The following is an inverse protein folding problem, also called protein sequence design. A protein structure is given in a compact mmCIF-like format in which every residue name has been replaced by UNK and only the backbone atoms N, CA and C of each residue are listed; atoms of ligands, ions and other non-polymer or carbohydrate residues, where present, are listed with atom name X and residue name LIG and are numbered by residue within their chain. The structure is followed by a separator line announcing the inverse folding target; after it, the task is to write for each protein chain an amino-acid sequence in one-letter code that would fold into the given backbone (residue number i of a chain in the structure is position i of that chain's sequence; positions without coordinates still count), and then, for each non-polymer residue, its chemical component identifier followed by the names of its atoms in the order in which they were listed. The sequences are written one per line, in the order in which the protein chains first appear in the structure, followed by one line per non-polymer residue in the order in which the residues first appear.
data_IF_781718489245
#
_entry.id   IF_781718489245
#
_cell.length_a   1.000
_cell.length_b   1.000
_cell.length_c   1.000
_cell.angle_alpha   90.00
_cell.angle_beta   90.00
_cell.angle_gamma   90.00
#
_symmetry.space_group_name_H-M   'P 1'
#
loop_
_entity.id
_entity.type
_entity.pdbx_description
1 polymer ?
#
# COMPACT_ATOMS: atom_id res chain seq x y z
N UNK A 1 -14.00 15.58 28.50
CA UNK A 1 -13.81 15.26 27.26
C UNK A 1 -13.04 15.55 26.22
N UNK A 2 -12.64 16.89 26.07
CA UNK A 2 -12.18 17.48 25.21
C UNK A 2 -10.70 17.80 25.46
N UNK A 3 -10.02 17.23 26.63
CA UNK A 3 -8.42 17.16 27.20
C UNK A 3 -7.64 16.16 26.45
N UNK A 4 -7.78 15.29 25.85
CA UNK A 4 -7.13 14.13 25.10
C UNK A 4 -6.71 14.22 23.83
N UNK A 5 -7.45 15.09 23.10
CA UNK A 5 -7.16 15.12 21.52
C UNK A 5 -5.42 16.29 21.83
N UNK A 6 -4.84 15.33 20.75
CA UNK A 6 -3.54 15.95 20.47
C UNK A 6 -2.99 16.09 19.45
N UNK A 7 -4.43 16.16 18.28
CA UNK A 7 -4.85 16.40 16.68
C UNK A 7 -5.71 16.75 16.29
N UNK A 8 -5.90 18.01 15.74
CA UNK A 8 -6.99 18.62 15.40
C UNK A 8 -7.17 19.09 14.26
N UNK A 9 -8.10 18.38 13.50
CA UNK A 9 -7.91 18.96 11.83
C UNK A 9 -9.59 19.35 11.66
N UNK A 10 -9.22 20.24 10.76
CA UNK A 10 -10.97 20.78 10.51
C UNK A 10 -10.96 21.70 8.98
N UNK A 11 -11.65 21.32 8.57
CA UNK A 11 -12.36 21.79 6.94
C UNK A 11 -10.92 21.76 6.24
N UNK A 12 -10.02 20.78 6.10
CA UNK A 12 -8.42 21.10 5.39
C UNK A 12 -9.14 20.87 4.33
N UNK A 13 -7.98 22.02 3.46
CA UNK A 13 -8.06 21.83 1.72
C UNK A 13 -6.77 21.49 1.43
N UNK A 14 -6.64 21.53 0.56
CA UNK A 14 -5.25 21.56 -0.27
C UNK A 14 -5.25 21.74 -1.93
N UNK A 15 -5.21 22.53 -2.40
CA UNK A 15 -4.99 22.92 -4.32
C UNK A 15 -3.81 23.25 -4.37
N UNK A 16 -3.13 22.41 -5.76
CA UNK A 16 -1.65 22.71 -6.55
C UNK A 16 -2.36 23.18 -7.52
N UNK A 17 -1.61 23.85 -8.21
CA UNK A 17 -1.63 24.17 -10.22
C UNK A 17 -0.95 23.91 -10.35
N UNK A 18 -1.19 22.83 -11.79
CA UNK A 18 -0.07 22.17 -12.63
C UNK A 18 0.56 23.46 -13.45
N UNK A 19 1.72 23.27 -13.60
CA UNK A 19 2.28 23.87 -14.92
C UNK A 19 2.64 25.31 -14.11
N UNK A 20 2.62 25.85 -13.03
CA UNK A 20 3.31 26.85 -12.41
C UNK A 20 4.67 26.09 -11.52
N UNK A 21 5.68 25.82 -12.04
CA UNK A 21 6.90 26.06 -10.86
C UNK A 21 7.06 27.32 -10.11
N UNK A 22 7.19 26.68 -8.99
CA UNK A 22 7.59 27.98 -7.97
C UNK A 22 8.50 29.12 -8.36
N UNK A 23 8.24 29.88 -9.06
CA UNK A 23 9.56 31.16 -9.73
C UNK A 23 10.63 31.16 -8.55
N UNK A 24 10.89 30.72 -7.57
CA UNK A 24 11.58 30.76 -6.30
C UNK A 24 12.17 32.40 -5.67
N UNK A 25 11.06 33.40 -5.92
CA UNK A 25 11.27 34.28 -5.04
C UNK A 25 10.30 35.00 -3.86
N UNK A 26 10.14 35.22 -2.61
CA UNK A 26 8.56 35.65 -2.11
C UNK A 26 8.52 36.79 -2.35
N UNK A 27 9.33 37.94 -3.16
CA UNK A 27 9.14 39.41 -3.45
C UNK A 27 8.25 39.03 -4.31
N UNK A 28 8.03 38.36 -5.65
CA UNK A 28 7.16 37.61 -6.82
C UNK A 28 6.18 37.48 -6.41
N UNK A 29 5.78 36.92 -5.35
CA UNK A 29 4.47 35.93 -4.58
C UNK A 29 3.67 37.36 -4.12
N UNK A 30 4.92 38.20 -3.28
CA UNK A 30 3.98 39.40 -2.85
C UNK A 30 3.64 40.16 -3.63
N UNK A 31 4.63 40.37 -4.54
CA UNK A 31 4.20 41.44 -5.88
C UNK A 31 2.72 41.02 -6.65
N UNK A 32 2.73 40.08 -7.04
CA UNK A 32 1.34 39.14 -7.43
C UNK A 32 0.15 39.40 -6.85
N UNK A 33 0.68 39.20 -5.39
CA UNK A 33 -0.99 39.07 -4.26
C UNK A 33 -1.13 40.56 -4.70
N UNK A 34 -0.15 41.90 -4.47
CA UNK A 34 -1.02 43.66 -4.22
C UNK A 34 -1.42 43.58 -5.85
N UNK A 35 -0.70 43.22 -7.61
CA UNK A 35 -1.40 43.11 -8.74
C UNK A 35 -3.01 42.98 -8.51
N UNK A 36 -3.41 41.51 -7.90
CA UNK A 36 -4.47 40.73 -7.60
C UNK A 36 -5.57 41.79 -6.46
N UNK A 37 -5.23 42.45 -5.53
CA UNK A 37 -6.03 43.34 -5.11
C UNK A 37 -6.11 44.28 -5.41
N UNK A 38 -4.89 45.05 -6.93
CA UNK A 38 -5.61 46.11 -7.32
C UNK A 38 -6.39 46.23 -8.44
N UNK A 39 -6.61 44.94 -8.59
CA UNK A 39 -7.65 44.42 -9.93
C UNK A 39 -6.67 44.81 -11.69
N UNK A 40 -5.27 44.61 -11.38
CA UNK A 40 -4.52 44.30 -12.59
C UNK A 40 -4.12 42.92 -13.29
N UNK A 41 -4.21 42.81 -14.49
CA UNK A 41 -3.29 41.71 -14.78
C UNK A 41 -1.86 41.47 -13.95
N UNK A 42 -1.67 39.92 -13.78
CA UNK A 42 -0.59 39.87 -13.10
C UNK A 42 0.91 39.46 -14.20
N UNK A 43 1.84 40.30 -13.22
CA UNK A 43 2.69 40.60 -14.83
C UNK A 43 3.49 39.94 -15.03
N UNK A 44 3.66 38.69 -14.41
CA UNK A 44 4.19 37.37 -14.80
C UNK A 44 3.60 36.50 -15.53
N UNK A 45 2.11 36.50 -15.73
CA UNK A 45 1.97 35.57 -17.06
C UNK A 45 2.59 35.68 -18.31
N UNK A 46 3.21 34.25 -18.63
CA UNK A 46 3.99 34.65 -19.93
C UNK A 46 3.00 34.52 -21.45
N UNK A 47 3.65 35.89 -21.91
CA UNK A 47 2.34 36.15 -23.11
C UNK A 47 3.08 35.29 -24.13
N UNK A 48 2.05 34.23 -24.83
CA UNK A 48 2.30 33.85 -26.58
C UNK A 48 2.84 32.26 -25.68
N UNK A 49 1.11 31.48 -25.93
CA UNK A 49 1.32 30.28 -26.78
C UNK A 49 -0.08 29.80 -27.11
N UNK A 50 -0.01 30.58 -28.66
CA UNK A 50 -1.45 30.16 -29.25
C UNK A 50 -0.96 28.51 -29.53
N UNK A 51 -1.88 27.76 -29.20
CA UNK A 51 -2.79 26.39 -29.70
C UNK A 51 -4.13 26.37 -29.49
N UNK A 52 -4.66 25.77 -30.80
CA UNK A 52 -6.10 26.17 -31.40
C UNK A 52 -6.71 25.25 -30.60
N UNK A 53 -8.50 25.55 -30.47
CA UNK A 53 -9.32 25.29 -29.45
C UNK A 53 -9.51 23.48 -29.78
N UNK A 54 -9.75 23.13 -28.68
CA UNK A 54 -10.06 22.11 -28.44
C UNK A 54 -10.53 21.83 -27.13
N UNK A 55 -12.16 21.27 -26.84
CA UNK A 55 -12.72 21.96 -25.99
C UNK A 55 -12.35 21.02 -24.39
N UNK A 56 -11.76 21.80 -23.37
CA UNK A 56 -11.94 20.99 -21.91
C UNK A 56 -10.87 22.64 -21.40
N UNK A 57 -11.60 23.59 -20.81
CA UNK A 57 -10.56 24.68 -20.07
C UNK A 57 -11.27 24.59 -18.45
N UNK A 58 -9.82 23.26 -18.44
CA UNK A 58 -9.25 23.47 -17.12
C UNK A 58 -7.84 24.62 -17.23
N UNK A 59 -8.05 25.52 -16.38
CA UNK A 59 -6.66 25.80 -15.57
C UNK A 59 -6.44 24.69 -15.11
N UNK A 60 -5.23 24.33 -15.01
CA UNK A 60 -5.06 23.33 -14.26
C UNK A 60 -4.93 22.65 -12.97
N UNK A 61 -6.05 23.05 -11.71
CA UNK A 61 -6.26 23.02 -10.72
C UNK A 61 -6.31 21.82 -9.99
N UNK A 62 -5.07 20.95 -9.20
CA UNK A 62 -5.31 19.43 -8.42
C UNK A 62 -5.66 19.37 -7.17
N UNK A 63 -6.98 19.69 -6.70
CA UNK A 63 -7.50 19.25 -5.56
C UNK A 63 -7.06 18.25 -4.97
N UNK A 64 -5.87 18.23 -3.74
CA UNK A 64 -5.37 16.95 -3.32
C UNK A 64 -5.85 16.81 -2.07
N UNK A 65 -6.61 17.67 -1.27
CA UNK A 65 -7.53 17.44 -0.33
C UNK A 65 -8.67 18.74 -0.04
N UNK A 66 -9.42 17.91 0.42
CA UNK A 66 -11.22 18.21 0.03
C UNK A 66 -12.39 18.26 1.72
N UNK A 67 -12.08 19.61 2.30
CA UNK A 67 -12.78 19.41 3.62
C UNK A 67 -12.42 18.21 4.17
N UNK A 68 -11.63 18.24 5.16
CA UNK A 68 -11.00 16.93 5.83
C UNK A 68 -11.23 17.30 7.03
N UNK A 69 -11.94 16.86 7.76
CA UNK A 69 -11.93 16.67 9.57
C UNK A 69 -11.74 15.74 9.78
N UNK A 70 -10.91 15.37 11.42
CA UNK A 70 -11.02 14.57 12.27
C UNK A 70 -10.00 14.69 13.33
N UNK A 71 -10.39 14.07 14.53
CA UNK A 71 -9.75 14.17 16.01
C UNK A 71 -9.13 12.87 16.16
N UNK A 72 -7.45 13.14 16.41
CA UNK A 72 -7.00 12.06 17.20
C UNK A 72 -6.55 12.15 18.09
N UNK A 73 -6.80 11.06 19.64
CA UNK A 73 -7.17 11.12 21.11
C UNK A 73 -5.27 10.76 21.09
N UNK A 74 -4.36 11.31 22.26
CA UNK A 74 -3.37 10.29 22.85
C UNK A 74 -3.14 9.10 22.79
N UNK A 75 -2.30 8.83 22.42
CA UNK A 75 -2.61 6.92 22.64
C UNK A 75 -2.52 6.06 21.53
N UNK A 76 -3.83 6.69 20.33
CA UNK A 76 -4.22 6.40 18.99
C UNK A 76 -3.50 5.75 18.36
N UNK A 77 -3.17 4.64 17.38
CA UNK A 77 -2.28 4.27 16.68
C UNK A 77 -3.12 4.41 15.25
N UNK A 78 -3.02 5.66 14.69
CA UNK A 78 -4.46 5.80 13.76
C UNK A 78 -3.83 5.22 12.38
N UNK A 79 -4.15 4.06 11.60
CA UNK A 79 -3.84 3.50 9.98
C UNK A 79 -4.18 4.65 9.03
N UNK A 80 -3.71 5.58 8.39
CA UNK A 80 -4.19 6.57 7.37
C UNK A 80 -4.07 5.85 6.03
N UNK A 81 -5.20 5.22 5.39
CA UNK A 81 -5.22 4.30 4.31
C UNK A 81 -6.16 5.09 3.02
N UNK A 82 -5.71 4.42 1.65
CA UNK A 82 -6.15 4.39 0.47
C UNK A 82 -5.66 4.62 -0.74
N UNK A 83 -6.28 4.64 -1.82
CA UNK A 83 -5.43 4.75 -2.90
C UNK A 83 -4.35 5.26 -3.06
N UNK A 84 -3.06 5.13 -4.05
CA UNK A 84 -2.60 6.40 -4.71
C UNK A 84 -2.83 7.86 -5.04
N UNK A 85 -2.20 8.73 -4.95
CA UNK A 85 -3.46 10.24 -5.13
C UNK A 85 -4.80 11.00 -4.34
N UNK A 86 -5.08 9.33 -3.49
CA UNK A 86 -6.06 9.93 -2.23
C UNK A 86 -5.30 11.27 -1.23
N UNK A 87 -4.71 12.05 -1.19
CA UNK A 87 -3.95 12.81 -0.20
C UNK A 87 -3.42 12.52 0.37
N UNK A 88 -2.80 11.45 0.93
CA UNK A 88 -2.10 11.06 2.10
C UNK A 88 -1.03 11.81 2.54
N UNK A 89 0.08 12.05 1.50
CA UNK A 89 0.93 12.38 1.35
C UNK A 89 1.08 13.98 1.60
N UNK A 90 -0.10 14.52 0.98
CA UNK A 90 -0.01 15.91 1.27
C UNK A 90 -0.90 16.37 2.44
N UNK A 91 -1.65 15.45 2.96
CA UNK A 91 -2.03 15.56 4.64
C UNK A 91 -0.53 15.45 5.60
N UNK A 92 0.02 14.87 5.11
CA UNK A 92 1.47 14.17 5.96
C UNK A 92 2.19 16.20 6.20
N UNK A 93 1.95 16.31 4.71
CA UNK A 93 2.92 17.85 4.57
C UNK A 93 2.37 18.88 5.22
N UNK A 94 1.37 18.54 5.80
CA UNK A 94 0.57 20.10 6.39
C UNK A 94 0.65 19.37 7.79
N UNK A 95 0.28 18.23 8.57
CA UNK A 95 0.50 17.75 9.77
C UNK A 95 1.92 18.33 10.18
N UNK A 96 3.08 18.13 9.33
CA UNK A 96 4.77 18.16 9.42
C UNK A 96 4.87 20.20 9.36
N UNK A 97 4.02 20.67 9.05
CA UNK A 97 4.11 21.72 8.93
C UNK A 97 5.45 22.37 7.51
N UNK A 98 5.53 21.42 6.76
CA UNK A 98 6.16 21.63 5.66
C UNK A 98 5.47 22.17 3.89
N UNK A 99 3.95 22.17 4.54
CA UNK A 99 2.82 23.20 3.10
C UNK A 99 2.07 23.50 4.02
N UNK A 100 1.62 24.64 4.17
CA UNK A 100 0.15 25.55 4.54
C UNK A 100 -0.53 24.97 3.49
N UNK A 101 -1.55 24.77 4.55
CA UNK A 101 -3.21 24.51 3.58
C UNK A 101 -3.68 25.82 2.64
N UNK A 102 -4.40 25.18 1.83
CA UNK A 102 -5.42 26.37 1.37
C UNK A 102 -6.80 26.91 1.92
N UNK A 103 -6.93 25.64 2.75
CA UNK A 103 -7.68 26.80 3.54
C UNK A 103 -8.65 25.86 4.80
N UNK A 104 -8.94 26.04 5.75
CA UNK A 104 -9.12 25.09 7.24
C UNK A 104 -7.84 25.09 7.85
N UNK A 105 -7.76 24.44 9.03
CA UNK A 105 -6.82 24.31 10.35
C UNK A 105 -6.07 22.88 10.43
N UNK A 106 -5.16 23.16 10.69
CA UNK A 106 -4.65 21.37 11.67
C UNK A 106 -4.30 22.07 13.06
N UNK A 107 -4.66 22.05 13.99
CA UNK A 107 -3.81 21.76 15.01
C UNK A 107 -3.01 20.74 15.74
N UNK A 108 -2.14 21.02 16.68
CA UNK A 108 -1.25 19.84 16.94
C UNK A 108 -0.86 20.29 18.52
N UNK A 109 -1.31 19.79 19.73
CA UNK A 109 -0.31 19.76 20.99
C UNK A 109 0.67 18.34 21.29
N UNK A 110 1.90 19.21 21.23
CA UNK A 110 3.10 18.52 21.42
C UNK A 110 4.05 18.19 20.28
N UNK A 111 4.83 17.47 20.44
CA UNK A 111 5.80 17.61 19.05
C UNK A 111 5.68 16.34 18.52
N UNK A 112 5.42 17.07 17.14
CA UNK A 112 5.24 15.65 16.13
C UNK A 112 6.88 15.62 15.85
N UNK A 113 7.07 14.17 15.24
CA UNK A 113 8.10 14.18 14.31
C UNK A 113 7.86 13.06 13.09
N UNK A 114 8.41 13.36 12.15
CA UNK A 114 7.84 12.55 11.12
C UNK A 114 8.73 11.52 10.16
N UNK A 115 9.31 10.26 9.97
CA UNK A 115 10.08 9.56 9.33
C UNK A 115 9.87 9.61 7.55
N UNK A 116 8.99 10.85 7.15
CA UNK A 116 9.41 11.41 5.63
C UNK A 116 10.20 12.08 6.00
N UNK A 117 11.30 12.52 6.99
CA UNK A 117 12.46 13.24 6.70
C UNK A 117 13.90 12.33 7.55
N UNK A 118 13.93 10.92 7.44
CA UNK A 118 14.47 10.32 7.80
C UNK A 118 15.80 10.37 6.94
N UNK A 119 16.99 10.81 7.58
CA UNK A 119 18.35 11.10 6.91
C UNK A 119 18.78 12.94 6.90
N UNK A 120 17.35 13.24 6.50
CA UNK A 120 17.64 15.08 6.46
C UNK A 120 18.08 15.64 7.48
N UNK A 121 19.38 16.23 7.50
CA UNK A 121 20.40 17.05 8.45
C UNK A 121 21.32 16.06 8.69
N UNK A 122 21.52 14.72 8.23
CA UNK A 122 22.90 14.30 8.21
C UNK A 122 24.28 15.12 7.90
N UNK A 123 24.96 15.41 8.62
CA UNK A 123 26.35 16.01 7.58
C UNK A 123 26.91 14.80 7.01
N UNK A 124 27.31 14.70 6.25
CA UNK A 124 27.78 13.43 5.40
C UNK A 124 29.67 13.66 5.99
N UNK A 125 30.13 15.07 6.36
CA UNK A 125 31.57 14.99 6.75
C UNK A 125 31.55 14.19 8.40
N UNK A 126 30.75 14.56 8.95
CA UNK A 126 30.48 13.89 10.33
C UNK A 126 30.19 12.52 10.52
N UNK A 127 30.53 11.77 11.92
CA UNK A 127 30.79 10.11 12.42
C UNK A 127 29.26 10.39 12.25
N UNK A 128 28.86 8.74 12.67
CA UNK A 128 27.95 8.46 12.63
C UNK A 128 27.09 8.55 14.19
N UNK A 129 27.89 8.59 14.86
CA UNK A 129 27.28 9.46 16.34
C UNK A 129 27.77 11.01 16.49
N UNK A 130 28.53 11.63 16.08
CA UNK A 130 28.26 12.85 15.92
C UNK A 130 26.55 13.21 14.94
N UNK A 131 26.31 12.45 13.86
CA UNK A 131 25.16 12.85 13.21
C UNK A 131 23.94 12.69 14.30
N UNK A 132 23.93 11.00 14.72
CA UNK A 132 22.95 11.02 16.16
C UNK A 132 22.90 12.34 17.07
N UNK A 133 23.62 12.97 17.10
CA UNK A 133 23.51 14.27 18.25
C UNK A 133 22.97 15.34 17.26
N UNK A 134 23.79 15.51 16.12
CA UNK A 134 22.76 16.40 15.21
C UNK A 134 21.75 16.35 14.81
N UNK A 135 21.42 15.14 14.51
CA UNK A 135 19.97 15.09 14.36
C UNK A 135 18.75 14.76 15.35
N UNK A 136 19.15 14.42 16.31
CA UNK A 136 18.23 14.60 17.95
C UNK A 136 18.58 15.67 17.88
N UNK A 137 19.36 16.47 17.74
CA UNK A 137 19.15 18.07 18.41
C UNK A 137 17.55 18.77 17.50
N UNK A 138 18.25 18.62 16.19
CA UNK A 138 17.19 19.06 14.78
C UNK A 138 15.52 18.49 15.17
N UNK A 139 15.66 17.39 16.03
CA UNK A 139 14.22 16.57 16.43
C UNK A 139 13.89 17.04 17.58
N UNK A 140 14.58 18.24 18.40
CA UNK A 140 14.19 18.65 19.70
C UNK A 140 14.72 17.71 20.60
N UNK A 141 15.64 16.43 20.67
CA UNK A 141 16.22 16.73 22.07
C UNK A 141 17.34 16.83 22.28
N UNK A 142 17.27 17.23 24.04
CA UNK A 142 18.41 17.67 24.59
C UNK A 142 19.94 16.83 24.35
N UNK A 143 21.28 16.82 24.69
CA UNK A 143 22.18 16.20 24.42
C UNK A 143 22.17 15.23 25.64
N UNK A 144 21.98 15.77 26.20
CA UNK A 144 21.62 14.65 27.59
C UNK A 144 20.36 13.46 27.13
N UNK A 145 19.12 14.05 26.83
CA UNK A 145 18.41 12.51 25.92
C UNK A 145 19.05 11.32 24.94
N UNK A 146 19.70 12.51 24.23
CA UNK A 146 20.50 11.67 22.89
C UNK A 146 21.71 10.67 23.78
N UNK A 147 22.16 11.28 24.58
CA UNK A 147 23.31 10.37 25.19
C UNK A 147 22.72 9.59 25.78
N UNK A 148 21.92 9.58 26.72
CA UNK A 148 20.86 8.57 27.76
C UNK A 148 20.43 7.37 26.72
N UNK A 149 20.08 7.67 25.07
CA UNK A 149 19.03 6.42 24.16
C UNK A 149 20.68 6.44 23.27
N UNK A 150 22.09 6.51 23.31
CA UNK A 150 23.26 6.56 22.29
C UNK A 150 23.02 4.71 22.24
N UNK A 151 23.01 4.07 23.28
CA UNK A 151 23.48 2.85 23.06
C UNK A 151 22.39 2.44 22.25
N UNK A 152 21.10 2.20 22.85
CA UNK A 152 19.86 1.74 22.39
C UNK A 152 20.16 1.75 20.89
N UNK A 153 19.85 3.24 20.38
CA UNK A 153 19.91 3.77 18.80
C UNK A 153 21.33 2.95 18.27
N UNK A 154 22.56 2.79 19.17
CA UNK A 154 23.32 1.83 17.93
C UNK A 154 22.85 0.37 17.69
N UNK A 155 22.53 -0.17 18.81
CA UNK A 155 22.07 -1.35 19.13
C UNK A 155 21.36 -1.94 17.85
N UNK A 156 19.73 -0.65 17.67
CA UNK A 156 18.85 -0.85 17.08
C UNK A 156 19.36 -0.81 15.66
N UNK A 157 20.21 0.39 14.72
CA UNK A 157 21.00 0.44 13.88
C UNK A 157 21.89 -0.84 13.28
N UNK A 158 22.41 -1.51 14.15
CA UNK A 158 23.03 -2.60 13.65
C UNK A 158 24.56 -1.85 13.37
N UNK A 159 25.39 -0.39 13.47
CA UNK A 159 26.35 0.24 12.46
C UNK A 159 27.63 0.29 13.95
N UNK A 160 27.22 -0.46 14.51
CA UNK A 160 28.64 -0.06 16.02
C UNK A 160 29.76 -0.55 15.41
N UNK A 161 30.45 -1.25 14.71
CA UNK A 161 31.69 -1.42 14.13
C UNK A 161 32.05 -0.05 13.28
N UNK A 162 31.04 0.85 12.51
CA UNK A 162 31.45 2.14 12.01
C UNK A 162 30.82 3.46 12.28
N UNK A 163 30.48 3.28 13.73
CA UNK A 163 29.63 4.54 14.28
C UNK A 163 30.91 5.62 14.37
N UNK A 164 32.16 5.54 14.81
CA UNK A 164 32.78 6.36 14.27
C UNK A 164 33.75 7.04 12.90
N UNK A 165 32.76 6.38 11.85
CA UNK A 165 32.46 6.19 10.46
C UNK A 165 32.30 7.68 10.21
N UNK A 166 32.86 8.14 9.30
CA UNK A 166 32.10 9.65 8.50
C UNK A 166 30.54 8.84 7.64
N UNK A 167 29.90 9.61 7.64
CA UNK A 167 28.43 9.41 7.24
C UNK A 167 28.57 8.69 6.09
N UNK A 168 29.45 10.35 5.19
CA UNK A 168 29.66 9.64 3.70
C UNK A 168 30.09 8.70 3.15
N UNK A 169 30.78 7.89 4.22
CA UNK A 169 31.36 6.19 3.50
C UNK A 169 30.26 5.11 4.10
N UNK A 170 29.33 5.11 4.18
CA UNK A 170 27.91 4.82 4.41
C UNK A 170 27.89 3.84 3.51
N UNK A 171 27.28 3.00 3.08
CA UNK A 171 26.37 2.50 2.41
C UNK A 171 24.94 3.07 2.51
N UNK A 172 24.25 2.78 1.61
CA UNK A 172 22.78 3.47 1.52
C UNK A 172 22.10 2.62 2.45
N UNK A 173 22.29 1.78 3.08
CA UNK A 173 21.28 0.93 3.59
C UNK A 173 22.06 1.32 5.01
N UNK A 174 23.44 0.82 5.55
CA UNK A 174 23.58 1.88 6.68
C UNK A 174 23.09 2.91 6.96
N UNK A 175 23.23 3.90 6.42
CA UNK A 175 22.75 5.23 6.25
C UNK A 175 21.62 5.33 6.78
N UNK A 176 20.65 4.89 6.28
CA UNK A 176 19.05 4.89 6.18
C UNK A 176 18.44 3.68 7.87
N UNK A 177 19.19 2.74 8.14
CA UNK A 177 19.66 2.09 9.34
C UNK A 177 19.55 3.28 10.52
N UNK A 178 20.95 3.82 10.44
CA UNK A 178 20.86 4.96 11.38
C UNK A 178 19.72 5.77 11.53
N UNK A 179 19.66 6.43 10.35
CA UNK A 179 18.89 7.60 10.33
C UNK A 179 17.22 7.02 10.61
N UNK A 180 16.70 5.85 10.74
CA UNK A 180 15.41 5.26 11.15
C UNK A 180 15.49 4.60 12.74
N UNK A 181 16.91 4.91 13.13
CA UNK A 181 17.11 4.90 14.21
C UNK A 181 17.28 5.41 15.48
N UNK A 182 17.92 6.79 14.96
CA UNK A 182 17.43 8.07 15.96
C UNK A 182 15.75 8.10 16.03
N UNK A 183 15.36 7.95 14.73
CA UNK A 183 13.78 8.44 14.73
C UNK A 183 13.21 7.61 15.69
N UNK A 184 13.26 6.45 15.67
CA UNK A 184 12.54 5.67 16.30
C UNK A 184 12.70 5.77 18.03
N UNK A 185 13.68 6.34 18.06
CA UNK A 185 14.28 6.28 19.61
C UNK A 185 14.10 8.19 20.13
N UNK A 186 13.18 8.59 19.62
CA UNK A 186 13.13 10.16 19.77
C UNK A 186 11.67 10.42 20.66
N UNK A 187 11.66 11.36 20.94
CA UNK A 187 10.84 11.81 22.31
C UNK A 187 9.98 12.66 21.79
N UNK A 188 8.95 12.13 21.05
CA UNK A 188 7.75 12.61 19.95
C UNK A 188 6.67 12.34 21.06
N UNK A 189 5.54 13.36 20.71
CA UNK A 189 4.34 13.42 21.54
C UNK A 189 3.63 12.51 20.09
N UNK A 190 3.83 12.34 19.05
CA UNK A 190 3.18 12.12 17.62
C UNK A 190 4.24 11.26 16.85
N UNK A 191 4.09 10.86 16.41
CA UNK A 191 5.04 9.81 15.36
C UNK A 191 4.25 9.16 14.16
N UNK A 192 4.98 10.65 12.78
CA UNK A 192 4.20 10.08 11.49
C UNK A 192 5.20 8.98 11.24
N UNK A 193 4.62 8.04 10.46
CA UNK A 193 5.53 6.62 10.24
C UNK A 193 4.81 6.93 8.73
N UNK A 194 5.73 7.06 7.13
CA UNK A 194 4.89 7.04 6.31
C UNK A 194 5.98 5.56 5.44
N UNK A 195 5.04 5.06 4.45
CA UNK A 195 5.53 4.10 4.01
C UNK A 195 6.78 3.18 3.73
N UNK A 196 7.73 4.36 3.45
CA UNK A 196 8.99 4.58 3.12
C UNK A 196 9.65 3.53 3.76
N UNK A 197 9.34 3.19 5.22
CA UNK A 197 9.83 1.87 6.55
C UNK A 197 10.27 0.55 5.47
N UNK A 198 9.70 0.31 4.32
CA UNK A 198 10.23 -0.38 3.32
C UNK A 198 11.19 -0.62 2.67
N UNK A 199 12.41 0.69 3.15
CA UNK A 199 14.04 0.51 3.02
C UNK A 199 14.60 -0.30 4.52
N UNK A 200 15.48 -1.25 3.80
CA UNK A 200 16.40 -1.65 4.59
C UNK A 200 16.00 -3.45 4.00
N UNK A 201 16.95 -3.91 4.78
CA UNK A 201 16.70 -5.54 4.76
C UNK A 201 15.49 -5.90 5.61
N UNK A 202 14.88 -7.26 5.61
CA UNK A 202 13.52 -8.41 6.28
C UNK A 202 14.33 -8.07 7.73
N UNK A 203 14.88 -8.50 8.41
CA UNK A 203 15.13 -8.62 9.13
C UNK A 203 14.84 -7.59 10.07
N UNK A 204 15.38 -6.02 9.37
CA UNK A 204 15.38 -4.53 10.16
C UNK A 204 14.30 -4.05 9.87
N UNK A 205 13.31 -4.45 8.73
CA UNK A 205 11.78 -4.07 8.87
C UNK A 205 11.29 -4.36 9.49
N UNK A 206 11.30 -6.30 9.94
CA UNK A 206 11.08 -6.53 11.21
C UNK A 206 11.37 -5.75 12.61
N UNK A 207 12.40 -5.41 12.67
CA UNK A 207 12.61 -4.42 14.28
C UNK A 207 11.82 -3.11 14.05
N UNK A 208 11.83 -2.30 13.66
CA UNK A 208 11.08 -1.47 12.92
C UNK A 208 9.78 -1.39 13.23
N UNK A 209 8.74 -3.15 12.64
CA UNK A 209 7.59 -3.21 13.19
C UNK A 209 7.34 -3.20 14.74
N UNK A 210 8.72 -3.92 15.41
CA UNK A 210 8.49 -4.28 16.84
C UNK A 210 9.22 -3.07 17.77
N UNK A 211 9.57 -2.34 17.10
CA UNK A 211 9.42 -0.97 17.88
C UNK A 211 8.30 -0.26 17.83
N UNK A 212 7.85 0.07 17.03
CA UNK A 212 6.75 0.78 16.41
C UNK A 212 5.33 0.19 17.58
N UNK A 213 5.48 -0.95 18.03
CA UNK A 213 4.65 -1.85 18.24
C UNK A 213 4.79 -1.43 19.91
N UNK A 214 6.20 -1.66 20.28
CA UNK A 214 6.48 -1.32 21.62
C UNK A 214 5.94 0.41 21.96
N UNK A 215 6.56 1.14 20.83
CA UNK A 215 5.94 2.85 21.08
C UNK A 215 4.74 3.04 21.12
N UNK A 216 3.55 2.12 20.77
CA UNK A 216 2.49 2.24 20.74
C UNK A 216 1.75 1.59 22.33
N UNK A 217 2.63 0.95 22.49
CA UNK A 217 2.51 0.04 23.95
C UNK A 217 2.71 1.46 24.69
N UNK A 218 3.67 2.15 24.75
CA UNK A 218 3.81 3.03 25.91
C UNK A 218 3.33 4.22 25.46
N UNK A 219 2.13 4.18 25.22
CA UNK A 219 0.94 5.65 25.32
C UNK A 219 1.28 6.16 24.10
N UNK A 220 2.30 6.49 23.34
CA UNK A 220 2.38 7.18 22.26
C UNK A 220 1.72 7.53 21.18
N UNK A 221 1.12 8.28 20.53
CA UNK A 221 0.41 8.63 19.77
C UNK A 221 0.74 8.08 17.95
N UNK A 222 0.21 7.47 17.46
CA UNK A 222 1.47 7.07 16.17
C UNK A 222 0.26 7.31 15.00
N UNK A 223 0.68 8.27 13.44
CA UNK A 223 -0.25 7.95 12.41
C UNK A 223 0.45 7.42 11.52
N UNK A 224 0.17 5.98 11.51
CA UNK A 224 0.97 5.06 10.51
C UNK A 224 -0.23 5.23 8.80
N UNK A 225 1.14 5.89 7.74
CA UNK A 225 0.60 5.55 6.59
C UNK A 225 0.97 4.68 5.86
N UNK A 226 0.12 4.01 5.35
CA UNK A 226 0.70 2.33 4.22
C UNK A 226 -0.68 2.35 3.30
N UNK A 227 -0.06 1.59 2.52
CA UNK A 227 -0.86 0.75 1.41
C UNK A 227 -0.99 -0.78 2.15
N UNK A 228 -0.04 -1.07 2.94
CA UNK A 228 0.01 -2.23 3.52
C UNK A 228 -1.22 -2.44 4.14
N UNK A 229 -2.29 -3.26 4.16
CA UNK A 229 -3.68 -3.40 4.97
C UNK A 229 -3.32 -4.63 6.22
N UNK A 230 -2.34 -5.69 5.79
CA UNK A 230 -2.28 -6.19 7.17
C UNK A 230 -1.64 -5.62 7.94
N UNK A 231 -0.56 -4.55 8.23
CA UNK A 231 -0.17 -4.27 9.20
C UNK A 231 -0.78 -3.06 9.50
N UNK A 232 -1.76 -2.46 9.16
CA UNK A 232 -3.06 -1.41 9.71
C UNK A 232 -3.81 -2.75 10.50
N UNK A 233 -3.83 -3.73 9.73
CA UNK A 233 -4.94 -4.65 10.77
C UNK A 233 -4.18 -4.83 12.14
N UNK A 234 -2.91 -5.20 12.20
CA UNK A 234 -1.91 -5.59 13.43
C UNK A 234 -1.97 -5.00 14.68
N UNK A 235 -1.66 -3.59 13.66
CA UNK A 235 -0.08 -2.47 14.38
C UNK A 235 -1.72 -1.35 15.07
N UNK A 236 -2.75 -0.83 14.13
CA UNK A 236 -3.60 0.31 14.43
C UNK A 236 -5.29 -0.40 14.93
N UNK A 237 -5.40 0.64 16.40
CA UNK A 237 -6.62 0.27 16.55
C UNK A 237 -7.70 1.30 16.04
N UNK A 238 -7.38 1.99 15.49
CA UNK A 238 -7.92 3.40 14.59
C UNK A 238 -7.67 3.18 13.14
N UNK A 239 -8.93 3.19 12.11
CA UNK A 239 -8.33 3.56 10.84
C UNK A 239 -8.98 4.81 9.98
N UNK A 240 -8.57 5.57 9.45
CA UNK A 240 -8.89 6.56 8.41
C UNK A 240 -8.84 6.46 7.36
N UNK A 241 -9.57 6.26 6.64
CA UNK A 241 -10.06 6.03 4.64
C UNK A 241 -9.79 7.11 3.94
N UNK A 242 -8.89 7.39 3.28
CA UNK A 242 -9.15 9.08 2.20
C UNK A 242 -9.42 8.30 0.90
N UNK A 243 -10.22 8.79 0.01
CA UNK A 243 -10.61 8.79 -1.21
C UNK A 243 -10.61 10.12 -2.29
N UNK A 244 -9.65 10.56 -2.86
CA UNK A 244 -9.91 11.62 -4.04
C UNK A 244 -9.79 13.07 -3.02
N UNK A 245 -8.80 12.82 -2.13
CA UNK A 245 -8.43 13.81 -1.18
C UNK A 245 -9.78 14.08 -0.36
N UNK A 246 -11.09 12.93 0.24
CA UNK A 246 -11.87 12.92 1.30
C UNK A 246 -11.85 12.20 2.24
N UNK A 247 -12.01 12.06 3.37
CA UNK A 247 -11.98 11.09 4.27
C UNK A 247 -13.81 10.58 3.95
N UNK A 248 -12.95 9.23 3.75
CA UNK A 248 -14.86 7.88 3.37
C UNK A 248 -14.79 8.00 4.50
N UNK A 249 -14.20 6.97 5.20
CA UNK A 249 -14.68 6.82 6.55
C UNK A 249 -13.54 6.43 7.85
N UNK A 250 -13.71 6.81 9.17
CA UNK A 250 -13.06 7.01 10.08
C UNK A 250 -13.61 5.95 11.15
N UNK A 251 -12.65 5.16 11.72
CA UNK A 251 -13.35 4.14 13.05
C UNK A 251 -12.12 3.81 13.82
N UNK A 252 -12.46 3.15 15.53
CA UNK A 252 -11.43 2.54 16.08
C UNK A 252 -12.34 1.10 15.83
N UNK A 253 -12.79 1.14 14.93
CA UNK A 253 -11.99 -0.86 14.13
C UNK A 253 -11.20 -0.78 12.65
N UNK A 254 -10.71 -0.70 13.10
CA UNK A 254 -9.18 -0.39 11.75
C UNK A 254 -9.49 -1.51 10.95
N UNK A 255 -9.54 -2.90 11.72
CA UNK A 255 -10.29 -3.71 10.93
C UNK A 255 -11.39 -4.19 10.07
N UNK A 256 -12.49 -3.27 10.37
CA UNK A 256 -13.30 -3.33 9.81
C UNK A 256 -13.37 -2.39 8.69
N UNK A 257 -12.66 -1.34 8.82
CA UNK A 257 -12.28 -0.34 7.80
C UNK A 257 -11.53 -0.63 6.61
N UNK A 258 -10.61 -1.37 7.13
CA UNK A 258 -9.84 -2.17 6.45
C UNK A 258 -10.33 -3.03 5.48
N UNK A 259 -11.60 -3.89 5.75
CA UNK A 259 -12.31 -4.94 5.26
C UNK A 259 -12.77 -4.10 4.14
N UNK A 260 -13.97 -3.24 4.76
CA UNK A 260 -15.04 -2.41 3.53
C UNK A 260 -13.87 -1.41 2.51
N UNK A 261 -12.65 -1.13 3.07
CA UNK A 261 -11.97 -0.53 1.51
C UNK A 261 -11.23 -1.66 1.07
N UNK A 262 -10.69 -2.73 1.48
CA UNK A 262 -11.01 -3.92 0.29
C UNK A 262 -11.89 -3.88 -0.68
N UNK A 263 -13.16 -4.25 0.03
CA UNK A 263 -14.50 -4.62 -0.20
C UNK A 263 -14.45 -3.46 -1.26
N UNK A 264 -14.62 -2.31 -0.92
CA UNK A 264 -14.78 -1.20 -2.27
C UNK A 264 -13.94 -1.47 -3.06
N UNK A 265 -12.50 -1.60 -3.13
CA UNK A 265 -11.66 -2.09 -4.07
C UNK A 265 -12.05 -3.66 -4.94
N UNK A 266 -12.64 -4.18 -4.15
CA UNK A 266 -13.52 -5.57 -5.11
C UNK A 266 -14.87 -5.09 -5.41
N UNK A 267 -15.43 -4.44 -4.88
CA UNK A 267 -17.10 -4.08 -5.14
C UNK A 267 -17.45 -3.05 -6.16
N UNK A 268 -16.69 -3.17 -7.57
CA UNK A 268 -17.09 -2.82 -8.47
C UNK A 268 -17.39 -4.19 -8.90
N UNK A 269 -18.86 -4.18 -8.61
CA UNK A 269 -20.01 -5.30 -8.57
C UNK A 269 -20.27 -6.39 -9.19
N UNK A 270 -20.03 -7.67 -8.67
CA UNK A 270 -20.03 -9.08 -9.49
C UNK A 270 -19.16 -9.16 -10.65
N UNK A 271 -18.18 -8.71 -11.41
CA UNK A 271 -17.68 -8.54 -12.32
C UNK A 271 -16.81 -9.72 -12.62
N UNK A 272 -17.69 -10.67 -13.14
CA UNK A 272 -16.69 -12.13 -13.61
C UNK A 272 -16.16 -11.64 -14.87
N UNK A 273 -15.84 -10.46 -15.28
CA UNK A 273 -15.15 -10.10 -16.59
C UNK A 273 -14.35 -8.61 -16.31
N UNK A 274 -13.22 -8.38 -16.07
CA UNK A 274 -12.69 -6.93 -16.23
C UNK A 274 -12.19 -7.13 -17.19
N UNK A 275 -12.32 -5.77 -18.02
CA UNK A 275 -11.80 -5.21 -19.47
C UNK A 275 -11.18 -4.16 -19.40
N UNK A 276 -9.87 -3.63 -19.86
CA UNK A 276 -9.00 -2.18 -20.34
C UNK A 276 -9.80 -1.51 -20.99
N UNK A 277 -9.94 -0.28 -20.16
CA UNK A 277 -10.16 1.10 -20.39
C UNK A 277 -8.99 1.74 -21.62
N UNK A 278 -7.58 1.13 -21.52
CA UNK A 278 -6.83 1.66 -21.64
C UNK A 278 -6.60 1.86 -23.43
N UNK A 279 -6.01 2.53 -24.24
CA UNK A 279 -5.57 2.46 -25.69
C UNK A 279 -4.42 1.29 -25.60
N UNK A 280 -4.20 0.82 -26.44
CA UNK A 280 -3.20 -0.60 -26.60
C UNK A 280 -2.00 0.52 -26.84
N UNK A 281 -0.86 0.25 -25.72
CA UNK A 281 0.61 0.16 -25.95
C UNK A 281 1.51 -0.83 -26.36
N UNK A 282 1.68 -0.11 -27.86
CA UNK A 282 3.14 -1.45 -28.36
C UNK A 282 3.88 -1.79 -27.56
N UNK A 283 4.48 -0.49 -26.78
CA UNK A 283 5.85 -0.44 -26.31
C UNK A 283 5.61 -1.11 -24.85
N UNK A 284 4.25 -1.58 -24.19
CA UNK A 284 4.05 -1.84 -22.68
C UNK A 284 4.79 -3.40 -22.50
N UNK A 285 5.51 -3.70 -21.35
CA UNK A 285 6.18 -4.82 -21.15
C UNK A 285 5.00 -5.40 -21.36
N UNK A 286 3.94 -5.70 -20.70
CA UNK A 286 2.39 -6.15 -20.37
C UNK A 286 1.26 -5.41 -19.89
N UNK A 287 0.77 -5.36 -21.12
CA UNK A 287 -1.14 -4.73 -21.24
C UNK A 287 -1.89 -5.46 -21.08
N UNK A 288 -2.43 -6.23 -19.46
CA UNK A 288 -3.70 -6.68 -19.67
C UNK A 288 -5.09 -6.04 -19.77
N UNK A 289 -5.40 -6.73 -21.34
CA UNK A 289 -6.54 -6.25 -21.50
C UNK A 289 -7.85 -6.81 -21.03
N UNK A 290 -7.92 -8.25 -20.57
CA UNK A 290 -9.34 -8.71 -20.15
C UNK A 290 -8.75 -10.03 -19.29
N UNK A 291 -9.41 -10.20 -17.82
CA UNK A 291 -9.72 -10.88 -17.20
C UNK A 291 -10.81 -11.59 -17.13
N UNK A 292 -11.19 -12.50 -17.17
CA UNK A 292 -12.20 -13.26 -17.11
C UNK A 292 -12.65 -14.84 -16.66
N UNK A 293 -13.81 -14.91 -15.49
CA UNK A 293 -13.90 -16.22 -15.11
C UNK A 293 -15.28 -16.80 -16.78
N UNK A 294 -15.24 -18.03 -16.90
CA UNK A 294 -15.81 -18.50 -17.34
C UNK A 294 -16.16 -20.09 -17.52
N UNK A 295 -17.26 -20.45 -18.22
CA UNK A 295 -17.39 -21.86 -17.86
C UNK A 295 -16.60 -22.72 -19.13
N UNK A 296 -16.32 -24.09 -19.06
CA UNK A 296 -16.01 -24.99 -20.12
C UNK A 296 -16.60 -24.59 -21.21
N UNK A 297 -17.83 -24.12 -21.60
CA UNK A 297 -18.43 -24.22 -22.95
C UNK A 297 -17.62 -22.60 -23.22
N UNK A 298 -16.70 -21.45 -22.62
CA UNK A 298 -16.62 -20.40 -23.11
C UNK A 298 -17.50 -19.25 -22.56
N UNK A 299 -18.85 -20.08 -21.90
CA UNK A 299 -19.67 -18.59 -21.99
C UNK A 299 -19.24 -17.96 -20.30
N UNK A 300 -19.62 -16.86 -20.38
CA UNK A 300 -19.79 -16.24 -19.16
C UNK A 300 -20.10 -16.42 -17.67
N UNK A 301 -19.50 -17.08 -16.56
CA UNK A 301 -20.28 -17.85 -15.42
C UNK A 301 -20.61 -16.78 -14.94
N UNK A 302 -22.24 -17.94 -14.74
CA UNK A 302 -22.94 -16.72 -13.99
C UNK A 302 -22.98 -17.02 -12.01
N UNK A 303 -23.19 -16.11 -11.73
CA UNK A 303 -22.46 -16.07 -9.80
C UNK A 303 -24.02 -16.31 -9.09
N UNK A 304 -23.73 -16.57 -8.31
CA UNK A 304 -22.82 -17.83 -7.39
C UNK A 304 -22.99 -19.14 -8.54
N UNK A 305 -21.66 -19.66 -8.49
CA UNK A 305 -21.31 -20.61 -9.04
C UNK A 305 -21.38 -22.19 -8.07
N UNK A 306 -22.19 -23.24 -8.69
CA UNK A 306 -21.97 -24.47 -7.83
C UNK A 306 -20.75 -25.30 -7.49
N UNK A 307 -20.04 -25.50 -6.31
CA UNK A 307 -18.60 -26.12 -5.99
C UNK A 307 -18.29 -26.69 -6.71
N UNK A 308 -19.71 -27.76 -7.25
CA UNK A 308 -18.89 -28.95 -8.07
C UNK A 308 -18.77 -28.56 -10.33
N UNK A 309 -18.85 -27.31 -9.91
CA UNK A 309 -18.63 -26.65 -11.39
C UNK A 309 -17.06 -26.52 -11.49
N UNK A 310 -16.67 -26.79 -12.51
CA UNK A 310 -15.42 -25.95 -13.18
C UNK A 310 -15.07 -25.10 -13.56
N UNK A 311 -14.34 -23.44 -13.24
CA UNK A 311 -14.02 -22.33 -13.57
C UNK A 311 -13.06 -22.05 -14.17
N UNK A 312 -13.18 -22.09 -15.58
CA UNK A 312 -11.88 -21.48 -16.33
C UNK A 312 -11.34 -19.41 -16.37
N UNK A 313 -9.97 -19.30 -15.84
CA UNK A 313 -9.67 -17.89 -15.65
C UNK A 313 -8.99 -17.66 -16.67
N UNK A 314 -9.54 -17.29 -17.57
CA UNK A 314 -9.02 -16.44 -18.80
C UNK A 314 -8.04 -14.81 -18.88
N UNK A 315 -7.06 -14.80 -19.04
CA UNK A 315 -6.44 -13.25 -19.09
C UNK A 315 -6.28 -13.24 -20.80
N UNK A 316 -6.91 -12.32 -21.23
CA UNK A 316 -5.87 -11.49 -22.52
C UNK A 316 -5.35 -10.58 -22.70
N UNK A 317 -3.98 -10.52 -23.15
CA UNK A 317 -2.83 -9.50 -22.83
C UNK A 317 -1.83 -9.57 -23.72
N UNK A 318 -1.45 -7.79 -24.11
CA UNK A 318 -0.87 -7.55 -25.58
C UNK A 318 0.76 -7.65 -24.58
N UNK A 319 2.07 -7.77 -25.09
CA UNK A 319 3.16 -7.12 -24.66
C UNK A 319 4.53 -6.78 -25.57
N UNK A 320 5.62 -6.47 -25.45
CA UNK A 320 6.34 -5.66 -26.51
C UNK A 320 7.51 -6.97 -26.58
N UNK A 321 7.63 -7.28 -25.75
CA UNK A 321 8.92 -8.83 -25.09
C UNK A 321 8.73 -9.60 -24.49
N UNK A 322 7.63 -10.80 -25.28
CA UNK A 322 7.45 -12.11 -24.53
C UNK A 322 7.94 -12.45 -23.98
N UNK A 323 9.54 -13.05 -24.39
CA UNK A 323 10.35 -13.49 -23.49
C UNK A 323 10.89 -13.35 -22.12
N UNK A 324 10.59 -11.72 -21.89
CA UNK A 324 10.82 -11.40 -20.64
C UNK A 324 9.79 -11.10 -19.48
N UNK A 325 8.40 -11.96 -19.64
CA UNK A 325 7.87 -12.31 -18.90
C UNK A 325 8.28 -13.58 -18.16
N UNK A 326 7.93 -13.55 -16.97
CA UNK A 326 8.60 -14.74 -16.21
C UNK A 326 7.72 -15.55 -15.63
N UNK A 327 6.83 -14.31 -15.09
CA UNK A 327 5.42 -14.82 -14.35
C UNK A 327 4.50 -14.11 -14.79
N UNK A 328 3.06 -15.25 -14.96
CA UNK A 328 1.81 -13.82 -15.28
C UNK A 328 1.45 -15.15 -15.11
N UNK A 329 -0.01 -14.72 -14.39
CA UNK A 329 -0.88 -15.25 -13.60
C UNK A 329 -2.06 -14.96 -12.85
N UNK A 330 -2.52 -15.71 -11.89
CA UNK A 330 -3.49 -15.23 -10.97
C UNK A 330 -3.27 -15.34 -9.47
N UNK A 331 -3.36 -14.39 -8.42
CA UNK A 331 -3.79 -14.43 -7.01
C UNK A 331 -4.83 -14.61 -6.77
N UNK A 332 -5.74 -15.91 -5.86
CA UNK A 332 -6.80 -16.15 -5.41
C UNK A 332 -7.34 -15.87 -3.72
N UNK A 333 -7.92 -14.50 -3.30
CA UNK A 333 -8.15 -14.36 -1.99
C UNK A 333 -9.51 -14.49 -1.53
N UNK A 334 -9.35 -14.72 -0.45
CA UNK A 334 -10.99 -14.54 0.43
C UNK A 334 -11.13 -12.91 0.41
N UNK A 335 -12.66 -12.90 0.98
CA UNK A 335 -13.35 -11.55 0.80
C UNK A 335 -12.42 -10.71 2.28
N UNK A 336 -12.06 -11.23 2.64
CA UNK A 336 -11.35 -10.81 4.21
C UNK A 336 -9.75 -10.87 3.94
N UNK A 337 -9.24 -10.54 2.28
CA UNK A 337 -8.03 -10.94 1.62
C UNK A 337 -6.82 -11.78 2.20
N UNK A 338 -7.57 -12.72 2.99
CA UNK A 338 -6.37 -14.08 2.93
C UNK A 338 -6.66 -14.56 1.38
N UNK A 339 -4.83 -14.54 0.87
CA UNK A 339 -4.24 -15.25 0.48
C UNK A 339 -4.66 -16.67 -0.01
N UNK A 340 -5.15 -17.79 -0.94
CA UNK A 340 -5.49 -18.77 -0.88
C UNK A 340 -4.33 -19.54 -1.54
N UNK A 341 -4.32 -19.10 -2.87
CA UNK A 341 -3.02 -19.67 -3.71
C UNK A 341 -2.66 -18.74 -4.28
N UNK A 342 -1.50 -18.55 -5.22
CA UNK A 342 -1.05 -18.00 -6.50
C UNK A 342 -1.10 -19.11 -7.40
N UNK A 343 -0.81 -19.24 -8.39
CA UNK A 343 -0.80 -19.86 -10.27
C UNK A 343 -0.38 -18.93 -10.75
N UNK A 344 0.85 -19.34 -11.26
CA UNK A 344 1.88 -18.54 -12.86
C UNK A 344 1.52 -19.75 -13.92
N UNK A 345 1.93 -19.61 -14.85
CA UNK A 345 1.93 -20.22 -16.20
C UNK A 345 3.55 -20.73 -16.06
N UNK A 346 4.71 -20.25 -15.33
CA UNK A 346 5.76 -20.78 -14.88
C UNK A 346 5.62 -22.01 -13.90
N UNK A 347 4.65 -22.33 -13.28
CA UNK A 347 4.57 -23.24 -12.25
C UNK A 347 4.97 -24.44 -12.47
N UNK A 348 4.83 -25.31 -13.96
CA UNK A 348 5.19 -26.14 -14.54
C UNK A 348 6.28 -26.29 -15.08
N UNK A 349 7.23 -27.54 -15.69
CA UNK A 349 8.18 -27.50 -16.19
C UNK A 349 8.49 -26.96 -17.46
N UNK A 350 9.51 -26.26 -18.00
CA UNK A 350 9.66 -25.09 -18.82
C UNK A 350 9.27 -25.43 -20.05
N UNK A 351 9.12 -26.92 -20.73
CA UNK A 351 8.78 -27.43 -21.89
C UNK A 351 7.49 -27.68 -22.18
N UNK A 352 7.04 -27.55 -20.99
CA UNK A 352 5.50 -27.30 -20.93
C UNK A 352 4.66 -25.96 -20.71
N UNK A 353 5.48 -24.98 -20.85
CA UNK A 353 4.85 -23.41 -21.10
C UNK A 353 4.24 -23.04 -21.76
N UNK A 354 3.06 -22.37 -21.98
CA UNK A 354 2.70 -21.37 -22.94
C UNK A 354 3.67 -21.01 -23.70
N UNK A 355 3.63 -20.87 -25.07
CA UNK A 355 4.05 -19.74 -25.77
C UNK A 355 3.35 -18.35 -25.86
N UNK A 356 4.16 -17.66 -25.68
CA UNK A 356 3.39 -16.00 -25.25
C UNK A 356 3.86 -15.40 -26.62
N UNK A 357 3.05 -14.86 -27.39
CA UNK A 357 3.06 -14.08 -28.45
C UNK A 357 3.02 -12.55 -28.19
N UNK A 358 2.71 -11.78 -28.95
CA UNK A 358 2.53 -10.38 -29.14
C UNK A 358 1.11 -10.20 -28.23
N UNK A 359 0.22 -10.94 -28.41
CA UNK A 359 -0.94 -10.88 -28.13
C UNK A 359 -1.39 -12.44 -27.51
N UNK A 360 -2.12 -12.81 -26.87
CA UNK A 360 -1.89 -13.67 -26.47
C UNK A 360 -3.23 -14.19 -25.57
N UNK A 361 -3.95 -15.43 -25.16
CA UNK A 361 -5.05 -15.71 -24.46
C UNK A 361 -3.81 -16.58 -23.35
N UNK A 362 -4.26 -16.56 -21.77
CA UNK A 362 -3.52 -17.69 -20.86
C UNK A 362 -4.75 -18.24 -20.70
N UNK A 363 -4.99 -19.77 -20.66
CA UNK A 363 -6.60 -20.54 -19.54
C UNK A 363 -6.00 -21.28 -18.63
N UNK A 364 -6.33 -20.42 -17.27
CA UNK A 364 -6.39 -21.86 -16.09
C UNK A 364 -7.39 -22.41 -15.51
N UNK A 365 -7.22 -23.57 -15.49
CA UNK A 365 -8.50 -24.47 -15.07
C UNK A 365 -8.79 -24.49 -13.68
N UNK A 366 -9.70 -23.89 -12.58
CA UNK A 366 -9.65 -24.63 -11.66
C UNK A 366 -10.48 -25.63 -11.34
N UNK A 367 -10.22 -26.69 -10.71
CA UNK A 367 -11.37 -28.10 -10.77
C UNK A 367 -12.33 -27.84 -9.57
N UNK A 368 -13.16 -28.36 -10.14
CA UNK A 368 -14.51 -28.96 -9.16
C UNK A 368 -14.04 -29.33 -7.78
N UNK A 369 -14.63 -28.34 -6.35
CA UNK A 369 -14.21 -28.53 -5.39
C UNK A 369 -13.26 -28.46 -4.92
N UNK A 370 -12.64 -27.72 -5.48
CA UNK A 370 -10.68 -26.99 -5.00
C UNK A 370 -11.30 -25.99 -3.64
N UNK A 371 -12.46 -24.88 -4.04
CA UNK A 371 -12.77 -23.71 -3.07
C UNK A 371 -14.12 -24.46 -1.88
N UNK A 372 -14.24 -23.82 -1.27
CA UNK A 372 -15.64 -23.89 -0.32
C UNK A 372 -16.34 -22.96 -0.48
N UNK A 373 -17.03 -22.75 -0.29
CA UNK A 373 -18.45 -22.18 -0.27
C UNK A 373 -18.04 -20.71 0.23
N UNK A 374 -18.34 -19.79 -0.25
CA UNK A 374 -17.34 -18.38 0.10
C UNK A 374 -17.30 -17.39 -1.18
N UNK A 375 -17.09 -16.15 -0.99
CA UNK A 375 -16.78 -14.85 -1.84
C UNK A 375 -15.06 -15.27 -2.23
N UNK A 376 -14.38 -14.77 -3.32
CA UNK A 376 -13.49 -14.59 -3.62
C UNK A 376 -12.52 -13.99 -4.24
N UNK A 377 -11.85 -13.18 -4.64
CA UNK A 377 -11.00 -12.27 -5.83
C UNK A 377 -10.14 -12.87 -6.30
N UNK A 378 -10.31 -12.74 -7.67
CA UNK A 378 -9.40 -13.32 -8.86
C UNK A 378 -8.27 -12.24 -9.04
N UNK A 379 -7.26 -11.85 -8.87
CA UNK A 379 -6.58 -10.81 -9.35
C UNK A 379 -5.64 -10.93 -9.79
N UNK A 380 -5.13 -10.86 -11.34
CA UNK A 380 -3.82 -11.00 -12.30
C UNK A 380 -2.66 -10.43 -11.40
N UNK A 381 -1.86 -11.10 -11.79
CA UNK A 381 -0.17 -10.96 -11.48
C UNK A 381 0.57 -11.01 -12.32
N UNK A 382 1.77 -10.33 -12.75
CA UNK A 382 2.45 -10.57 -13.34
C UNK A 382 3.70 -10.30 -13.29
N UNK A 383 5.25 -10.32 -13.58
CA UNK A 383 6.54 -9.50 -13.61
C UNK A 383 7.47 -10.59 -14.69
N UNK A 384 8.69 -9.69 -14.47
CA UNK A 384 10.16 -9.87 -15.17
C UNK A 384 10.99 -11.19 -14.30
N UNK A 385 11.67 -11.43 -14.20
CA UNK A 385 12.62 -12.92 -13.58
C UNK A 385 13.24 -11.04 -12.61
N UNK A 386 13.26 -9.73 -12.99
CA UNK A 386 13.63 -8.89 -12.50
C UNK A 386 12.80 -8.05 -11.43
N UNK A 387 11.81 -8.01 -11.65
CA UNK A 387 10.93 -6.77 -11.10
C UNK A 387 9.18 -6.89 -11.43
N UNK A 388 8.76 -6.70 -10.89
CA UNK A 388 7.08 -6.78 -10.75
C UNK A 388 6.34 -5.95 -11.72
N UNK A 389 5.43 -6.16 -12.61
CA UNK A 389 4.66 -5.05 -13.85
C UNK A 389 3.48 -4.64 -12.87
N UNK A 390 2.64 -5.93 -12.38
CA UNK A 390 1.35 -6.25 -11.67
C UNK A 390 1.66 -6.97 -10.41
N UNK A 391 2.40 -6.43 -9.63
CA UNK A 391 2.25 -6.94 -7.86
C UNK A 391 1.26 -7.44 -7.32
N UNK A 392 0.79 -8.39 -6.67
CA UNK A 392 -0.45 -8.73 -5.59
C UNK A 392 -0.56 -7.77 -4.93
N UNK A 393 -1.92 -7.58 -4.91
CA UNK A 393 -2.47 -6.36 -3.60
C UNK A 393 -2.20 -5.04 -3.93
N UNK A 394 -2.07 -4.27 -5.82
CA UNK A 394 -1.57 -2.76 -5.76
C UNK A 394 -2.70 -2.63 -6.79
N UNK A 395 -4.40 -2.91 -6.32
CA UNK A 395 -5.19 -2.29 -7.39
C UNK A 395 -5.11 -3.24 -9.05
N UNK A 396 -4.59 -4.38 -9.46
CA UNK A 396 -4.62 -4.99 -10.23
C UNK A 396 -5.70 -4.98 -10.76
N UNK A 397 -5.92 -5.62 -12.61
CA UNK A 397 -6.84 -6.24 -12.91
C UNK A 397 -7.48 -7.41 -12.07
N UNK A 398 -8.66 -7.36 -11.63
CA UNK A 398 -9.79 -8.17 -10.60
C UNK A 398 -10.90 -8.50 -11.16
N UNK A 399 -11.24 -10.01 -10.97
CA UNK A 399 -12.79 -10.11 -10.55
C UNK A 399 -13.13 -11.02 -9.41
N UNK A 400 -14.45 -11.03 -9.60
CA UNK A 400 -15.33 -12.18 -8.12
C UNK A 400 -15.61 -12.75 -8.42
N UNK A 401 -15.74 -13.94 -7.85
CA UNK A 401 -15.81 -15.41 -7.86
C UNK A 401 -16.98 -15.26 -6.69
N UNK A 402 -17.94 -16.11 -6.47
CA UNK A 402 -18.67 -16.48 -5.23
C UNK A 402 -19.44 -17.74 -5.64
N UNK A 403 -18.89 -18.75 -4.76
CA UNK A 403 -18.81 -20.22 -4.68
C UNK A 403 -19.91 -20.34 -3.57
N UNK A 404 -21.06 -21.26 -4.48
CA UNK A 404 -22.24 -22.12 -3.73
C UNK A 404 -22.07 -23.51 -3.16
N UNK A 405 -22.05 -24.10 -2.18
CA UNK A 405 -22.34 -25.84 -1.87
C UNK A 405 -20.49 -25.83 -1.33
N UNK A 406 -21.20 -26.15 -0.36
CA UNK A 406 -20.16 -27.07 0.76
C UNK A 406 -20.38 -28.23 0.84
N UNK A 407 -21.04 -28.48 0.58
CA UNK A 407 -21.70 -30.28 0.70
C UNK A 407 -21.03 -31.43 0.26
N UNK A 408 -20.69 -32.55 0.91
CA UNK A 408 -19.92 -33.62 0.40
C UNK A 408 -21.35 -34.15 -0.56
N UNK A 409 -21.13 -35.31 -1.58
CA UNK A 409 -21.81 -35.75 -2.19
C UNK A 409 -22.02 -37.41 -1.36
N UNK A 410 -21.32 -37.00 -0.28
CA UNK A 410 -21.18 -38.12 0.77
C UNK A 410 -23.00 -37.97 1.73
N UNK A 411 -23.57 -38.81 1.71
CA UNK A 411 -24.67 -38.99 2.86
C UNK A 411 -24.72 -39.04 4.12
N UNK A 412 -23.55 -38.87 4.12
CA UNK A 412 -23.29 -38.86 5.72
C UNK A 412 -22.30 -37.34 5.75
N UNK A 413 -21.99 -36.34 5.21
CA UNK A 413 -21.80 -35.38 5.44
C UNK A 413 -22.52 -34.39 5.24
N UNK A 414 -23.59 -33.30 5.48
CA UNK A 414 -24.56 -32.27 4.96
C UNK A 414 -23.84 -31.12 5.09
N UNK A 415 -22.82 -30.89 5.73
CA UNK A 415 -22.12 -29.83 6.31
C UNK A 415 -20.94 -29.27 5.22
N UNK A 416 -21.07 -27.65 5.36
CA UNK A 416 -20.06 -26.92 4.75
C UNK A 416 -18.77 -27.40 5.40
N UNK A 417 -17.66 -27.90 4.84
CA UNK A 417 -15.85 -28.43 5.48
C UNK A 417 -15.74 -27.23 6.19
N UNK A 418 -14.82 -27.69 7.07
CA UNK A 418 -13.75 -26.76 8.07
C UNK A 418 -13.39 -26.21 6.77
N UNK A 419 -12.61 -24.81 6.90
CA UNK A 419 -11.34 -24.15 6.28
C UNK A 419 -11.96 -23.65 4.81
N UNK A 420 -10.69 -23.35 4.35
CA UNK A 420 -11.13 -22.30 2.74
C UNK A 420 -10.98 -23.06 1.30
N UNK A 421 -10.35 -24.28 1.43
CA UNK A 421 -10.26 -25.16 0.33
C UNK A 421 -11.72 -26.12 0.90
N UNK A 422 -11.98 -26.92 -0.30
CA UNK A 422 -12.86 -28.53 -0.26
C UNK A 422 -12.41 -29.21 -1.05
N UNK A 423 -11.22 -29.90 -0.70
CA UNK A 423 -10.76 -30.88 -2.16
C UNK A 423 -11.33 -32.10 -1.67
N UNK A 424 -11.59 -32.93 -2.76
CA UNK A 424 -12.13 -34.44 -2.57
C UNK A 424 -11.04 -35.62 -2.85
N UNK A 425 -10.17 -35.60 -2.14
CA UNK A 425 -9.45 -36.91 -2.43
C UNK A 425 -9.74 -38.00 -2.62
N UNK A 426 -8.77 -39.13 -3.23
CA UNK A 426 -9.09 -40.53 -3.46
C UNK A 426 -8.55 -41.41 -2.42
N UNK A 427 -9.32 -41.97 -1.98
CA UNK A 427 -8.78 -43.31 -0.97
C UNK A 427 -8.84 -44.56 -1.38
N UNK A 428 -7.64 -45.03 -1.70
CA UNK A 428 -7.44 -46.85 -1.90
C UNK A 428 -7.55 -47.44 -0.39
N UNK A 429 -8.28 -48.62 -0.17
CA UNK A 429 -7.14 -49.62 1.12
C UNK A 429 -6.89 -50.45 0.37
N UNK A 430 -5.73 -51.04 1.05
CA UNK A 430 -5.08 -52.08 0.73
C UNK A 430 -5.74 -53.50 1.40
N UNK A 431 -5.99 -54.87 0.61
CA UNK A 431 -6.32 -55.51 1.33
C UNK A 431 -5.47 -56.76 2.07
N UNK A 432 -4.16 -56.27 2.34
CA UNK A 432 -3.68 -56.85 2.87
C UNK A 432 -2.37 -56.09 3.84
N UNK A 433 -2.82 -55.31 4.84
CA UNK A 433 -1.67 -54.78 5.55
C UNK A 433 -1.75 -55.07 6.96
N UNK A 434 -0.04 -55.57 7.36
CA UNK A 434 0.09 -55.38 8.85
C UNK A 434 0.91 -54.60 8.92
N UNK A 435 0.37 -54.26 10.14
CA UNK A 435 1.05 -52.99 11.08
C UNK A 435 2.29 -53.27 10.90
N UNK A 436 3.72 -52.48 10.89
CA UNK A 436 4.99 -52.87 11.43
C UNK A 436 4.94 -52.76 12.94
N UNK A 437 5.86 -53.81 13.02
CA UNK A 437 6.13 -54.07 14.70
C UNK A 437 6.62 -52.89 15.09
N UNK A 438 6.25 -52.41 16.69
CA UNK A 438 6.33 -51.48 17.41
C UNK A 438 8.31 -51.72 17.40
N UNK A 439 8.69 -50.42 16.59
CA UNK A 439 10.42 -49.83 17.14
C UNK A 439 10.64 -50.13 18.65
N UNK A 440 11.39 -51.62 19.29
CA UNK A 440 11.86 -51.50 20.29
C UNK A 440 12.68 -50.70 21.14
#
# INVERSE_FOLDING_TARGET
MADDIVLSVRDLSKSYNLGQISTGTLVHDLNRWMHRMLGQPDPYEKVGVHTQSGADGRSGKVQALQDVSFDVERGDVVGIIGGNGAGKSTLLKILSRVTAPSSGHASVKGRIASLLEVGTGFHPELTGEENIFLNGAMMGMTTRQTRGRLDEIVAFSGIEPFLRTPVKRYSSGMYVKLAFAVAAHLDADILIVDEVLAVGDAEFQKKCLGKMQSVAETGRTVLFVTHGMDSVRRLCNRAIWFEKGRVLQDSTDATAVVQEYLRKSISSTGETEWLSQEPRNERALLQPRRLALTCDDGATLRLPVPNTQAINIEIDASCCAPENISHLGVVVSTEDGTVVFQSFFGDTAPDTWPRLHNEFRLIMRLPPRYLNAGRYTVELASGTSLEWIHKPGFGNPSVNLEIQGGLSDSPRWRGRRPGVLAPVFQWHSQSQYTLPPNPS
#
